data_IF_215177143418
#
_entry.id   IF_215177143418
#
_cell.length_a   1.000
_cell.length_b   1.000
_cell.length_c   1.000
_cell.angle_alpha   90.00
_cell.angle_beta   90.00
_cell.angle_gamma   90.00
#
_symmetry.space_group_name_H-M   'P 1'
#
loop_
_entity.id
_entity.type
_entity.pdbx_description
1 polymer ?
#
# COMPACT_ATOMS: atom_id res chain seq x y z
N UNK A 1 -1.09 -2.53 22.75
CA UNK A 1 -1.55 -3.28 21.47
C UNK A 1 -0.70 -4.80 20.97
N UNK A 2 0.64 -4.87 21.31
CA UNK A 2 1.77 -6.00 21.11
C UNK A 2 1.44 -6.98 22.22
N UNK A 3 1.72 -6.63 23.19
CA UNK A 3 1.34 -7.68 24.39
C UNK A 3 0.24 -8.56 23.86
N UNK A 4 -0.35 -8.12 23.66
CA UNK A 4 -1.70 -8.45 22.65
C UNK A 4 -1.68 -9.86 21.46
N UNK A 5 -1.00 -9.02 20.51
CA UNK A 5 -0.62 -9.70 19.55
C UNK A 5 0.20 -10.87 19.37
N UNK A 6 1.32 -10.52 20.23
CA UNK A 6 2.08 -12.15 21.07
C UNK A 6 1.36 -12.70 21.59
N UNK A 7 0.35 -12.38 22.82
CA UNK A 7 -0.45 -13.46 23.23
C UNK A 7 -1.19 -14.11 22.32
N UNK A 8 -2.15 -13.52 20.93
CA UNK A 8 -3.03 -13.92 20.54
C UNK A 8 -2.00 -15.02 19.71
N UNK A 9 -0.88 -14.82 19.25
CA UNK A 9 0.01 -15.88 18.69
C UNK A 9 0.56 -16.97 19.35
N UNK A 10 0.80 -16.56 20.72
CA UNK A 10 0.61 -17.66 22.10
C UNK A 10 -0.45 -18.75 21.76
N UNK A 11 -1.75 -18.15 21.84
CA UNK A 11 -2.62 -18.91 21.77
C UNK A 11 -3.78 -19.63 21.10
N UNK A 12 -2.84 -18.79 19.85
CA UNK A 12 -3.41 -19.49 18.53
C UNK A 12 -2.39 -20.90 18.35
N UNK A 13 -1.03 -20.63 18.51
CA UNK A 13 -0.59 -21.96 18.47
C UNK A 13 -0.74 -22.84 19.82
N UNK A 14 -0.80 -22.66 20.76
CA UNK A 14 -1.54 -23.45 22.14
C UNK A 14 -2.76 -24.26 21.56
N UNK A 15 -3.65 -23.57 20.30
CA UNK A 15 -4.84 -24.22 19.49
C UNK A 15 -4.71 -24.70 18.70
N UNK A 16 -3.55 -25.00 18.14
CA UNK A 16 -3.43 -25.33 17.05
C UNK A 16 -3.47 -24.70 15.71
N UNK A 17 -4.10 -23.95 16.10
CA UNK A 17 -4.67 -22.82 14.57
C UNK A 17 -3.41 -22.44 13.75
N UNK A 18 -2.53 -22.12 14.43
CA UNK A 18 -1.20 -21.78 14.13
C UNK A 18 0.02 -22.47 14.05
N UNK A 19 1.10 -23.00 13.43
CA UNK A 19 2.47 -23.52 13.87
C UNK A 19 3.21 -23.16 13.76
N UNK A 20 4.09 -22.52 14.04
CA UNK A 20 5.63 -22.08 13.70
C UNK A 20 6.86 -22.70 13.86
N UNK A 21 7.49 -22.39 12.59
CA UNK A 21 8.96 -23.50 12.76
C UNK A 21 9.89 -23.63 13.80
N UNK A 22 10.19 -24.23 14.20
CA UNK A 22 11.43 -24.49 15.22
C UNK A 22 12.33 -23.46 15.18
N UNK A 23 12.35 -22.47 16.07
CA UNK A 23 13.33 -20.78 16.12
C UNK A 23 12.57 -20.27 15.56
N UNK A 24 11.54 -19.93 15.26
CA UNK A 24 11.03 -18.73 14.65
C UNK A 24 9.20 -18.06 15.57
N UNK A 25 10.26 -16.95 15.90
CA UNK A 25 8.96 -16.21 17.47
C UNK A 25 8.56 -15.11 16.85
N UNK A 26 7.70 -14.31 17.49
CA UNK A 26 7.82 -12.67 17.29
C UNK A 26 8.55 -11.90 17.50
N UNK A 27 8.94 -10.92 16.53
CA UNK A 27 9.87 -10.07 16.70
C UNK A 27 9.61 -9.23 18.24
N UNK A 28 10.57 -9.85 19.28
CA UNK A 28 10.89 -9.12 20.06
C UNK A 28 10.84 -7.11 20.37
N UNK A 29 10.20 -6.29 20.35
CA UNK A 29 10.28 -4.93 20.55
C UNK A 29 9.97 -4.15 21.81
N UNK A 30 10.68 -2.98 21.74
CA UNK A 30 10.24 -2.12 23.13
C UNK A 30 9.09 -1.11 22.51
N UNK A 31 8.26 -0.94 23.99
CA UNK A 31 7.64 0.29 23.38
C UNK A 31 7.92 1.46 22.67
N UNK A 32 9.09 1.87 22.40
CA UNK A 32 9.59 2.98 21.93
C UNK A 32 9.89 2.86 20.64
N UNK A 33 10.18 1.38 20.09
CA UNK A 33 10.49 1.11 18.81
C UNK A 33 9.14 1.39 17.84
N UNK A 34 7.49 0.76 18.66
CA UNK A 34 6.26 1.23 18.14
C UNK A 34 5.57 2.64 18.08
N UNK A 35 6.52 3.63 19.09
CA UNK A 35 6.47 4.69 19.10
C UNK A 35 7.15 5.56 17.73
N UNK A 36 8.23 4.88 17.82
CA UNK A 36 9.68 5.61 16.93
C UNK A 36 8.31 5.52 15.39
N UNK A 37 8.86 3.91 15.24
CA UNK A 37 8.42 3.27 13.59
C UNK A 37 6.90 3.21 13.07
N UNK A 38 6.36 4.04 14.01
CA UNK A 38 4.75 4.07 13.63
C UNK A 38 4.14 2.44 13.80
N UNK A 39 3.24 2.97 14.43
CA UNK A 39 2.16 1.43 14.78
C UNK A 39 1.46 0.71 14.07
N UNK A 40 1.47 1.23 13.05
CA UNK A 40 1.02 0.67 12.21
C UNK A 40 1.98 -0.42 11.13
N UNK A 41 2.65 -0.46 11.49
CA UNK A 41 3.81 -1.38 11.43
C UNK A 41 3.55 -2.92 11.69
N UNK A 42 3.40 -4.27 11.03
CA UNK A 42 2.91 -4.85 11.31
C UNK A 42 3.95 -5.83 12.00
N UNK A 43 3.55 -6.83 13.11
CA UNK A 43 3.83 -7.70 14.22
C UNK A 43 5.44 -7.79 13.70
N UNK A 44 5.86 -8.44 12.81
CA UNK A 44 6.77 -9.08 12.43
C UNK A 44 7.55 -10.32 13.01
N UNK A 45 8.13 -10.83 12.37
CA UNK A 45 8.74 -12.75 13.10
C UNK A 45 10.20 -12.50 12.85
N UNK A 46 10.93 -13.17 13.63
CA UNK A 46 12.11 -13.44 13.70
C UNK A 46 12.74 -15.06 13.80
N UNK A 47 13.95 -15.13 12.95
CA UNK A 47 14.49 -16.27 13.34
C UNK A 47 15.35 -16.35 14.74
N UNK A 48 15.25 -16.95 15.58
CA UNK A 48 15.41 -17.16 17.23
C UNK A 48 16.93 -17.89 17.25
N UNK A 49 16.59 -19.05 16.65
CA UNK A 49 17.95 -20.12 16.64
C UNK A 49 18.71 -20.51 16.01
N UNK A 50 17.71 -20.90 14.51
CA UNK A 50 18.26 -21.59 13.45
C UNK A 50 18.03 -20.81 12.04
N UNK A 51 19.03 -21.07 11.09
CA UNK A 51 18.52 -20.45 9.60
C UNK A 51 17.30 -20.89 9.52
N UNK A 52 16.30 -20.15 8.47
CA UNK A 52 15.56 -20.34 7.78
C UNK A 52 16.34 -20.62 6.28
N UNK A 53 15.92 -21.74 5.56
CA UNK A 53 16.19 -21.97 4.32
C UNK A 53 15.39 -21.32 2.94
N UNK A 54 15.82 -21.28 1.92
CA UNK A 54 14.74 -20.58 0.43
C UNK A 54 14.05 -22.07 -0.01
N UNK A 55 12.72 -21.68 0.14
CA UNK A 55 11.40 -22.86 0.37
C UNK A 55 11.14 -23.76 1.56
N UNK A 56 11.65 -23.24 2.97
CA UNK A 56 11.17 -24.27 3.64
C UNK A 56 10.15 -23.12 4.28
N UNK A 57 9.54 -23.91 4.58
CA UNK A 57 8.26 -23.50 5.41
C UNK A 57 8.37 -23.05 7.21
N UNK A 58 7.88 -22.07 7.51
CA UNK A 58 8.19 -21.57 8.45
C UNK A 58 7.17 -21.11 9.36
N UNK A 59 5.79 -20.97 8.66
CA UNK A 59 4.67 -20.77 9.37
C UNK A 59 3.12 -22.07 8.74
N UNK A 60 2.63 -22.25 9.48
CA UNK A 60 1.39 -23.39 9.04
C UNK A 60 0.33 -22.72 9.79
N UNK A 61 -1.02 -22.29 8.94
CA UNK A 61 -2.10 -21.85 9.48
C UNK A 61 -3.19 -22.78 9.14
N UNK A 62 -3.88 -23.00 9.91
CA UNK A 62 -4.92 -24.01 9.44
C UNK A 62 -6.22 -23.12 8.91
N UNK A 63 -6.57 -23.66 7.69
CA UNK A 63 -7.78 -22.84 6.98
C UNK A 63 -8.87 -22.45 7.78
N UNK A 64 -9.41 -23.16 8.49
CA UNK A 64 -10.26 -22.96 9.34
C UNK A 64 -10.04 -21.45 10.50
N UNK A 65 -8.51 -21.22 10.31
CA UNK A 65 -8.59 -19.61 11.21
C UNK A 65 -8.10 -18.75 10.67
N UNK A 66 -8.19 -19.20 8.93
CA UNK A 66 -8.29 -17.94 7.95
C UNK A 66 -9.54 -17.36 7.91
N UNK A 67 -9.39 -15.83 7.78
CA UNK A 67 -11.14 -15.24 7.26
C UNK A 67 -10.85 -15.13 5.74
N UNK A 68 -11.82 -15.93 4.94
CA UNK A 68 -11.74 -15.54 3.88
C UNK A 68 -13.72 -15.93 3.31
N UNK A 69 -14.09 -15.26 2.43
CA UNK A 69 -15.72 -15.65 1.96
C UNK A 69 -16.16 -16.97 1.67
N UNK A 70 -15.44 -17.97 1.05
CA UNK A 70 -16.07 -19.14 1.04
C UNK A 70 -16.01 -19.94 2.18
N UNK A 71 -16.08 -19.36 3.43
CA UNK A 71 -15.97 -20.09 4.72
C UNK A 71 -17.73 -20.37 4.82
N UNK A 72 -18.53 -18.97 4.60
CA UNK A 72 -19.92 -19.01 4.78
C UNK A 72 -21.27 -20.00 3.28
N UNK A 73 -21.83 -20.46 4.04
CA UNK A 73 -22.43 -21.28 2.66
C UNK A 73 -23.44 -20.70 2.40
N UNK A 74 -23.48 -20.58 1.12
CA UNK A 74 -24.14 -19.37 -0.03
C UNK A 74 -25.48 -19.15 -0.20
N UNK A 75 -26.23 -20.11 0.67
CA UNK A 75 -27.74 -20.25 0.25
C UNK A 75 -28.30 -19.39 1.77
N UNK A 76 -27.33 -19.23 2.89
CA UNK A 76 -28.35 -18.74 3.93
C UNK A 76 -27.03 -17.57 4.54
N UNK A 77 -27.52 -17.16 5.62
CA UNK A 77 -27.04 -15.74 6.35
C UNK A 77 -25.95 -15.08 5.94
N UNK A 78 -24.67 -15.18 5.71
CA UNK A 78 -23.99 -13.83 5.09
C UNK A 78 -23.28 -14.50 3.78
N UNK A 79 -23.52 -15.76 3.40
CA UNK A 79 -22.94 -16.12 2.53
C UNK A 79 -24.05 -16.04 1.62
N UNK A 80 -25.29 -16.08 1.93
CA UNK A 80 -25.94 -15.63 0.70
C UNK A 80 -26.30 -14.37 0.49
N UNK A 81 -26.16 -13.34 1.24
CA UNK A 81 -25.54 -11.88 0.66
C UNK A 81 -24.17 -11.55 0.10
N UNK A 82 -23.04 -12.57 0.43
CA UNK A 82 -22.40 -12.54 -0.69
C UNK A 82 -22.45 -13.09 -1.82
N UNK A 83 -23.32 -14.12 -1.82
CA UNK A 83 -23.58 -14.76 -3.67
C UNK A 83 -24.70 -13.71 -4.07
N UNK A 84 -25.20 -13.06 -3.64
CA UNK A 84 -26.05 -12.00 -3.99
C UNK A 84 -25.20 -10.73 -4.26
N UNK A 85 -24.08 -9.99 -3.56
CA UNK A 85 -22.81 -9.38 -4.02
C UNK A 85 -22.22 -9.90 -5.41
N UNK A 86 -21.98 -11.04 -5.22
CA UNK A 86 -21.48 -11.38 -6.65
C UNK A 86 -22.12 -11.44 -7.51
N UNK A 87 -23.53 -11.95 -8.03
CA UNK A 87 -24.24 -11.35 -8.84
C UNK A 87 -24.43 -10.35 -9.31
N UNK A 88 -23.83 -9.30 -8.66
CA UNK A 88 -24.55 -8.12 -9.16
C UNK A 88 -22.95 -7.00 -9.51
N UNK A 89 -21.66 -7.60 -8.99
CA UNK A 89 -20.72 -6.73 -9.00
C UNK A 89 -19.62 -7.28 -10.08
N UNK A 90 -19.80 -8.82 -10.46
CA UNK A 90 -18.84 -9.99 -10.60
C UNK A 90 -17.79 -10.73 -9.29
N UNK A 91 -16.90 -11.21 -9.89
CA UNK A 91 -15.89 -11.80 -8.77
C UNK A 91 -15.18 -10.43 -8.25
N UNK A 92 -15.81 -9.69 -7.51
CA UNK A 92 -14.61 -8.74 -6.68
C UNK A 92 -14.56 -9.31 -5.03
N UNK A 93 -13.31 -9.98 -5.40
CA UNK A 93 -13.06 -11.25 -3.98
C UNK A 93 -12.49 -10.00 -3.01
N UNK A 94 -12.52 -8.59 -3.50
CA UNK A 94 -11.55 -7.75 -2.15
C UNK A 94 -13.17 -7.31 -1.63
N UNK A 95 -14.34 -7.02 -2.05
CA UNK A 95 -15.57 -6.46 -1.88
C UNK A 95 -15.73 -7.37 -1.26
N UNK A 96 -16.03 -8.78 -1.50
CA UNK A 96 -16.70 -9.98 -0.39
C UNK A 96 -16.05 -10.14 0.51
N UNK A 97 -14.42 -10.01 0.99
CA UNK A 97 -13.92 -10.02 2.01
C UNK A 97 -13.88 -8.77 3.04
N UNK A 98 -14.38 -7.51 2.45
CA UNK A 98 -14.36 -6.48 3.27
C UNK A 98 -16.21 -6.86 3.55
N UNK A 99 -16.90 -7.19 3.21
CA UNK A 99 -18.21 -7.95 3.56
C UNK A 99 -17.95 -8.34 5.23
N UNK A 100 -17.30 -9.64 4.63
CA UNK A 100 -16.38 -10.77 5.79
C UNK A 100 -16.62 -9.97 7.34
N UNK A 101 -15.53 -9.27 6.80
CA UNK A 101 -15.23 -8.07 7.61
C UNK A 101 -15.89 -7.58 8.78
N UNK A 102 -16.27 -6.52 7.74
CA UNK A 102 -17.96 -6.16 8.79
C UNK A 102 -18.46 -6.86 9.37
N UNK A 103 -19.08 -8.06 8.97
CA UNK A 103 -19.78 -8.56 9.50
C UNK A 103 -19.06 -9.60 10.69
N UNK A 104 -17.83 -10.16 10.79
CA UNK A 104 -17.01 -10.41 11.66
C UNK A 104 -16.62 -10.00 13.03
N UNK A 105 -16.41 -8.22 12.59
CA UNK A 105 -15.88 -7.57 13.55
C UNK A 105 -17.35 -6.73 14.22
N UNK A 106 -17.99 -6.46 13.80
CA UNK A 106 -19.34 -5.85 14.11
C UNK A 106 -20.20 -6.61 14.49
N UNK A 107 -20.97 -7.54 13.62
CA UNK A 107 -22.04 -7.65 13.78
C UNK A 107 -22.07 -8.76 14.91
N UNK A 108 -20.61 -9.81 15.16
CA UNK A 108 -20.48 -11.22 15.39
C UNK A 108 -19.55 -10.21 17.05
N UNK A 109 -18.82 -9.00 16.66
CA UNK A 109 -18.16 -8.96 17.59
C UNK A 109 -17.28 -9.78 18.86
N UNK A 110 -17.45 -10.05 19.74
CA UNK A 110 -17.20 -10.53 21.00
C UNK A 110 -17.03 -12.38 20.53
N UNK A 111 -18.24 -12.82 19.91
CA UNK A 111 -18.73 -14.43 19.04
C UNK A 111 -17.43 -14.42 18.09
N UNK A 112 -17.04 -13.58 17.85
CA UNK A 112 -16.72 -14.09 16.59
C UNK A 112 -15.11 -15.10 16.91
N UNK A 113 -15.11 -16.11 16.14
CA UNK A 113 -14.20 -16.74 15.88
C UNK A 113 -12.43 -15.84 15.68
N UNK A 114 -12.07 -14.83 15.28
CA UNK A 114 -11.27 -13.81 15.03
C UNK A 114 -11.58 -12.50 15.99
N UNK A 115 -12.66 -12.71 16.91
CA UNK A 115 -12.62 -11.52 17.80
C UNK A 115 -10.86 -11.07 18.39
N UNK A 116 -10.28 -11.90 18.76
CA UNK A 116 -9.09 -11.71 19.49
C UNK A 116 -7.65 -10.90 18.20
N UNK A 117 -7.82 -11.97 17.10
CA UNK A 117 -7.21 -11.54 16.15
C UNK A 117 -7.43 -10.01 15.87
N UNK A 118 -8.49 -9.53 15.43
CA UNK A 118 -9.02 -8.39 15.45
C UNK A 118 -8.91 -6.97 16.90
N UNK A 119 -8.81 -7.85 17.48
CA UNK A 119 -8.10 -6.67 18.89
C UNK A 119 -6.65 -6.83 19.18
N UNK A 120 -5.84 -8.09 18.22
CA UNK A 120 -4.46 -7.92 17.75
C UNK A 120 -3.84 -6.64 17.24
N UNK A 121 -4.89 -6.42 16.02
CA UNK A 121 -4.23 -5.41 14.71
C UNK A 121 -5.00 -4.49 15.55
N UNK A 122 -4.41 -3.13 14.48
CA UNK A 122 -4.30 -1.80 14.50
C UNK A 122 -6.25 -1.47 15.11
N UNK A 123 -6.42 -0.56 15.63
CA UNK A 123 -8.25 -0.13 15.42
C UNK A 123 -7.88 1.05 14.31
N UNK A 124 -6.61 1.81 14.19
CA UNK A 124 -7.05 3.42 12.88
C UNK A 124 -5.89 2.85 12.50
N UNK A 125 -5.72 2.62 11.00
CA UNK A 125 -4.36 2.68 10.49
C UNK A 125 -3.60 3.94 10.39
N UNK A 126 -2.39 4.41 9.94
CA UNK A 126 -1.16 5.06 9.27
C UNK A 126 -1.53 5.77 8.20
N UNK A 127 -2.21 5.26 6.99
CA UNK A 127 -3.07 5.78 5.40
C UNK A 127 -3.73 6.41 5.42
N UNK A 128 -3.28 7.22 4.31
CA UNK A 128 -4.15 8.43 4.60
C UNK A 128 -5.69 8.75 4.38
N UNK A 129 -6.05 7.37 3.97
CA UNK A 129 -7.71 8.13 4.03
C UNK A 129 -8.36 7.35 5.39
N UNK A 130 -7.33 8.01 6.29
CA UNK A 130 -7.31 7.63 7.87
C UNK A 130 -6.98 8.72 8.85
N UNK A 131 -6.37 10.00 7.68
CA UNK A 131 -5.96 11.25 8.20
C UNK A 131 -6.97 12.01 8.44
N UNK A 132 -6.97 13.21 9.05
CA UNK A 132 -7.87 14.16 9.32
C UNK A 132 -7.22 15.30 7.67
N UNK A 133 -8.02 15.81 7.78
CA UNK A 133 -8.24 17.03 6.37
C UNK A 133 -7.01 17.54 6.37
N UNK A 134 -6.83 18.19 7.50
CA UNK A 134 -5.50 19.15 7.34
C UNK A 134 -3.95 17.96 7.19
N UNK A 135 -4.11 17.40 7.86
CA UNK A 135 -2.62 16.39 7.84
C UNK A 135 -2.65 15.91 6.10
N UNK A 136 -4.17 15.37 5.79
CA UNK A 136 -3.96 14.76 4.43
C UNK A 136 -3.86 16.08 3.35
N UNK A 137 -4.12 17.65 3.28
CA UNK A 137 -3.77 18.45 2.95
C UNK A 137 -2.25 18.78 2.75
N UNK A 138 -1.29 17.98 3.54
CA UNK A 138 -0.01 18.31 3.42
C UNK A 138 0.70 17.56 2.31
N UNK A 139 -0.06 16.81 1.89
CA UNK A 139 0.16 16.20 0.39
C UNK A 139 -0.38 16.90 -0.69
N UNK A 140 -0.77 17.84 -0.48
CA UNK A 140 -1.12 19.01 -2.05
C UNK A 140 0.35 18.93 -2.84
N UNK A 141 -0.27 19.14 -4.21
CA UNK A 141 1.12 19.23 -4.91
C UNK A 141 1.34 17.77 -5.42
N UNK A 142 1.43 16.63 -5.13
CA UNK A 142 1.34 15.29 -5.29
C UNK A 142 0.13 14.71 -5.76
N UNK A 143 0.38 13.93 -7.10
CA UNK A 143 -0.55 13.52 -8.07
C UNK A 143 -1.28 12.21 -7.12
N UNK A 144 -0.11 11.23 -6.47
CA UNK A 144 -1.03 10.39 -5.60
C UNK A 144 -1.86 11.27 -4.56
N UNK A 145 -1.70 12.39 -3.92
CA UNK A 145 -2.97 13.11 -3.42
C UNK A 145 -4.13 13.42 -3.91
N UNK A 146 -3.95 14.65 -4.95
CA UNK A 146 -4.82 14.94 -5.91
C UNK A 146 -6.09 14.12 -6.96
N UNK A 147 -5.37 13.06 -7.14
CA UNK A 147 -6.10 11.51 -7.87
C UNK A 147 -6.18 10.71 -6.78
N UNK A 148 -5.80 9.57 -6.32
CA UNK A 148 -5.62 8.56 -5.00
C UNK A 148 -6.13 8.60 -4.25
N UNK A 149 -5.79 9.31 -3.97
CA UNK A 149 -6.46 9.53 -2.33
C UNK A 149 -7.56 10.57 -2.43
N UNK A 150 -7.80 11.72 -3.18
CA UNK A 150 -8.68 12.04 -2.83
C UNK A 150 -10.35 11.38 -3.91
N UNK A 151 -9.53 10.23 -4.75
CA UNK A 151 -11.10 9.31 -5.74
C UNK A 151 -11.17 8.43 -4.36
N UNK A 152 -10.30 7.42 -3.61
CA UNK A 152 -10.35 6.93 -2.68
C UNK A 152 -11.76 7.00 -1.60
N UNK A 153 -11.68 8.78 -1.20
CA UNK A 153 -12.55 8.87 -0.13
C UNK A 153 -14.13 8.84 -0.87
N UNK A 154 -14.06 9.62 -2.22
CA UNK A 154 -15.22 9.48 -2.96
C UNK A 154 -15.54 7.88 -3.16
N UNK A 155 -14.90 7.31 -3.45
CA UNK A 155 -15.48 5.60 -3.86
C UNK A 155 -15.45 5.20 -2.33
N UNK A 156 -14.92 5.39 -1.36
CA UNK A 156 -15.23 5.04 -0.39
C UNK A 156 -17.10 5.28 0.37
N UNK A 157 -17.21 6.81 0.09
CA UNK A 157 -18.40 7.06 0.15
C UNK A 157 -20.03 6.40 -1.18
N UNK A 158 -19.41 6.00 -2.30
CA UNK A 158 -19.87 5.52 -2.80
C UNK A 158 -20.05 4.03 -2.44
N UNK A 159 -19.03 3.06 -2.09
CA UNK A 159 -19.10 2.16 -1.57
C UNK A 159 -20.26 1.86 -0.90
N UNK A 160 -19.96 2.77 0.45
CA UNK A 160 -20.90 2.62 1.74
C UNK A 160 -22.23 2.68 1.21
N UNK A 161 -22.37 3.27 0.64
CA UNK A 161 -23.75 3.38 0.03
C UNK A 161 -24.51 3.00 -1.39
N UNK A 162 -23.47 1.84 -1.88
CA UNK A 162 -24.20 0.53 -2.04
C UNK A 162 -23.97 -0.41 -1.53
N UNK A 163 -23.39 -0.70 -0.61
CA UNK A 163 -23.37 -1.72 0.11
C UNK A 163 -24.57 -1.84 1.08
N UNK A 164 -25.16 -0.14 1.58
CA UNK A 164 -26.30 0.17 2.42
C UNK A 164 -27.60 -0.56 1.64
N UNK A 165 -27.36 -0.47 0.53
CA UNK A 165 -28.40 -0.61 -0.04
C UNK A 165 -29.02 -1.95 -0.96
N UNK A 166 -27.55 -2.52 -0.89
CA UNK A 166 -27.84 -3.92 -1.64
C UNK A 166 -27.17 -5.03 -0.19
N UNK A 167 -26.81 -4.78 0.58
CA UNK A 167 -26.39 -5.77 1.89
C UNK A 167 -26.76 -5.36 3.00
N UNK A 168 -26.91 -4.35 3.29
CA UNK A 168 -27.21 -3.68 4.47
C UNK A 168 -29.08 -3.99 4.77
N UNK A 169 -29.15 -3.27 3.83
CA UNK A 169 -31.29 -3.38 4.12
C UNK A 169 -31.49 -4.18 3.24
N UNK A 170 -30.87 -5.22 2.59
CA UNK A 170 -31.41 -6.40 1.91
C UNK A 170 -31.61 -7.28 3.08
N UNK A 171 -30.75 -7.48 3.67
CA UNK A 171 -30.20 -8.59 4.78
C UNK A 171 -30.04 -8.05 6.37
N UNK A 172 -31.17 -7.21 6.69
CA UNK A 172 -31.28 -7.02 7.87
C UNK A 172 -31.14 -7.90 8.87
N UNK A 173 -31.72 -9.62 9.04
CA UNK A 173 -31.64 -10.22 10.05
C UNK A 173 -30.23 -10.48 10.08
N UNK A 174 -29.07 -10.46 9.01
CA UNK A 174 -27.67 -10.70 8.84
C UNK A 174 -26.92 -9.68 9.65
N UNK A 175 -27.67 -8.41 9.16
CA UNK A 175 -26.79 -7.08 9.55
C UNK A 175 -27.57 -6.48 10.47
N UNK A 176 -27.49 -6.42 11.94
CA UNK A 176 -28.50 -6.03 12.70
C UNK A 176 -27.62 -4.37 13.57
N UNK A 177 -26.41 -4.52 13.56
CA UNK A 177 -25.70 -3.25 14.08
C UNK A 177 -25.49 -2.06 13.12
N UNK A 178 -26.00 -1.21 13.58
CA UNK A 178 -25.49 -0.08 12.92
C UNK A 178 -23.85 0.37 12.90
N UNK A 179 -23.30 -0.15 13.68
CA UNK A 179 -21.87 -0.05 13.68
C UNK A 179 -21.22 -0.42 12.50
N UNK A 180 -21.64 -2.07 11.61
CA UNK A 180 -21.25 -2.70 10.86
C UNK A 180 -21.75 -1.36 9.36
N UNK A 181 -22.51 -0.36 9.55
CA UNK A 181 -23.01 0.56 8.71
C UNK A 181 -22.05 1.75 8.34
N UNK A 182 -21.04 2.30 9.19
CA UNK A 182 -20.35 3.55 9.20
C UNK A 182 -19.42 3.86 8.39
N UNK A 183 -19.12 4.82 7.54
CA UNK A 183 -17.93 5.04 6.82
C UNK A 183 -16.56 4.62 7.90
N UNK A 184 -16.46 4.72 9.21
CA UNK A 184 -15.16 4.39 9.81
C UNK A 184 -15.17 2.82 9.53
N UNK A 185 -16.28 2.50 9.72
CA UNK A 185 -16.24 0.68 9.23
C UNK A 185 -15.66 0.45 8.75
N UNK A 186 -16.23 0.58 6.99
CA UNK A 186 -16.19 0.13 5.68
C UNK A 186 -14.85 1.04 5.61
N UNK A 187 -14.23 1.91 6.05
CA UNK A 187 -12.92 2.42 6.01
C UNK A 187 -11.74 1.63 6.85
N UNK A 188 -12.38 0.74 7.76
CA UNK A 188 -11.34 -0.08 8.19
C UNK A 188 -10.87 -1.59 8.14
N UNK A 189 -12.51 -1.82 7.17
CA UNK A 189 -12.32 -3.49 6.56
C UNK A 189 -11.65 -2.87 4.99
N UNK A 190 -11.49 -2.14 4.88
CA UNK A 190 -10.88 -1.71 3.09
C UNK A 190 -9.84 -1.37 3.78
N UNK A 191 -9.05 -0.85 4.31
CA UNK A 191 -7.74 -0.54 4.50
C UNK A 191 -7.29 -2.21 5.00
N UNK A 192 -7.52 -2.66 5.53
CA UNK A 192 -7.54 -4.27 5.73
C UNK A 192 -7.20 -5.23 5.02
N UNK A 193 -8.51 -5.34 4.16
CA UNK A 193 -8.43 -6.11 3.25
C UNK A 193 -7.27 -5.94 2.11
N UNK A 194 -7.15 -4.36 1.69
CA UNK A 194 -6.09 -3.92 1.45
C UNK A 194 -4.47 -4.59 1.41
N UNK A 195 -4.29 -3.99 2.34
CA UNK A 195 -2.76 -3.92 3.43
C UNK A 195 -2.72 -5.79 3.81
N UNK A 196 -3.51 -6.44 3.89
CA UNK A 196 -3.70 -7.86 4.71
C UNK A 196 -4.05 -8.75 3.69
N UNK A 197 -5.13 -8.75 3.23
CA UNK A 197 -5.33 -9.87 2.10
C UNK A 197 -4.18 -10.48 1.36
N UNK A 198 -4.25 -11.74 1.07
CA UNK A 198 -3.30 -12.44 -0.02
C UNK A 198 -4.41 -13.12 -0.68
N UNK A 199 -4.00 -13.52 -2.15
CA UNK A 199 -3.99 -15.13 -2.12
C UNK A 199 -3.37 -16.29 -2.12
N UNK A 200 -4.37 -17.10 -1.62
CA UNK A 200 -3.52 -18.60 -1.26
C UNK A 200 -3.59 -19.75 -2.67
N UNK A 201 -2.33 -19.98 -3.43
CA UNK A 201 -2.48 -20.77 -4.11
C UNK A 201 -3.01 -22.25 -3.69
N UNK A 202 -4.02 -22.79 -5.07
CA UNK A 202 -4.86 -23.58 -4.72
C UNK A 202 -6.25 -23.40 -4.06
N UNK A 203 -5.75 -22.11 -3.64
CA UNK A 203 -7.66 -21.67 -3.14
C UNK A 203 -8.05 -20.42 -4.10
N UNK A 204 -9.25 -20.13 -4.34
CA UNK A 204 -10.17 -19.46 -4.98
C UNK A 204 -10.22 -18.13 -4.18
N UNK A 205 -9.89 -16.83 -4.81
CA UNK A 205 -10.21 -15.37 -3.83
C UNK A 205 -9.37 -15.26 -2.96
N UNK A 206 -9.58 -14.25 -1.91
CA UNK A 206 -8.32 -13.29 -1.60
C UNK A 206 -9.05 -13.78 0.43
N UNK A 207 -7.86 -13.98 1.26
CA UNK A 207 -8.05 -14.40 2.04
C UNK A 207 -7.32 -13.43 3.18
N UNK A 208 -7.61 -13.38 4.42
CA UNK A 208 -6.55 -12.55 5.64
C UNK A 208 -5.87 -14.29 5.92
N UNK A 209 -4.80 -14.63 6.10
CA UNK A 209 -3.79 -15.50 6.88
C UNK A 209 -3.41 -15.18 7.81
N UNK A 210 -3.30 -15.18 9.73
CA UNK A 210 -2.96 -14.77 10.21
C UNK A 210 -1.67 -15.63 9.92
N UNK A 211 -0.57 -14.18 10.95
CA UNK A 211 0.93 -14.45 10.87
C UNK A 211 1.60 -13.75 10.02
N UNK A 212 0.73 -14.43 8.07
CA UNK A 212 1.59 -13.87 7.20
C UNK A 212 1.13 -12.63 7.12
N UNK A 213 -0.35 -12.13 7.51
CA UNK A 213 -0.34 -10.66 7.56
C UNK A 213 -0.13 -9.57 8.17
N UNK A 214 0.76 -10.24 9.12
CA UNK A 214 1.80 -9.75 10.16
C UNK A 214 3.67 -9.38 9.69
N UNK A 215 4.27 -10.07 8.54
CA UNK A 215 5.06 -10.27 8.63
C UNK A 215 5.00 -8.64 7.51
N UNK A 216 6.24 -8.17 8.21
CA UNK A 216 7.00 -6.99 7.55
C UNK A 216 7.57 -6.38 5.87
N UNK A 217 7.73 -5.48 5.39
CA UNK A 217 8.20 -5.77 3.73
C UNK A 217 10.16 -5.61 4.51
N UNK A 218 10.74 -6.58 3.29
CA UNK A 218 11.86 -6.56 3.52
C UNK A 218 12.95 -4.84 3.80
N UNK A 219 13.70 -4.85 4.65
CA UNK A 219 14.69 -3.58 3.98
C UNK A 219 14.78 -3.21 2.97
N UNK A 220 15.58 -2.00 2.20
CA UNK A 220 16.17 -2.11 0.76
C UNK A 220 17.54 -3.24 1.09
N UNK A 221 17.86 -3.81 -0.08
CA UNK A 221 18.91 -4.74 -0.06
C UNK A 221 18.67 -5.89 0.80
N UNK A 222 17.49 -6.52 1.49
CA UNK A 222 17.55 -7.44 1.84
C UNK A 222 16.10 -8.03 1.13
N UNK A 223 16.17 -7.84 -0.08
CA UNK A 223 15.61 -8.11 -0.97
C UNK A 223 16.53 -9.22 -1.88
N UNK A 224 15.76 -10.77 -2.12
CA UNK A 224 16.08 -11.84 -2.47
C UNK A 224 17.05 -11.04 -3.89
N UNK A 225 17.87 -11.46 -4.63
CA UNK A 225 18.40 -11.05 -6.20
C UNK A 225 16.89 -11.37 -6.82
N UNK A 226 16.28 -10.57 -7.78
CA UNK A 226 15.44 -10.29 -8.55
C UNK A 226 15.97 -12.10 -9.66
N UNK A 227 15.36 -13.04 -9.20
CA UNK A 227 15.34 -14.57 -9.93
C UNK A 227 15.34 -14.58 -11.35
N UNK A 228 16.31 -13.38 -12.07
CA UNK A 228 16.48 -12.58 -13.49
C UNK A 228 14.77 -12.49 -14.29
N UNK A 229 14.62 -11.06 -13.96
CA UNK A 229 14.01 -10.38 -14.96
C UNK A 229 14.55 -10.81 -16.44
N UNK A 230 14.54 -12.53 -16.68
CA UNK A 230 14.61 -12.78 -17.69
C UNK A 230 13.19 -12.47 -18.69
N UNK A 231 13.30 -11.45 -19.44
CA UNK A 231 12.31 -11.36 -20.09
C UNK A 231 11.81 -12.46 -21.09
N UNK A 232 10.63 -13.34 -21.02
CA UNK A 232 9.97 -14.08 -22.09
C UNK A 232 8.40 -13.05 -21.60
N UNK A 233 8.72 -12.64 -23.11
CA UNK A 233 7.22 -11.82 -23.80
C UNK A 233 6.33 -12.85 -24.14
N UNK A 234 4.87 -13.35 -22.90
CA UNK A 234 4.06 -14.23 -23.19
C UNK A 234 3.61 -14.40 -22.11
N UNK A 235 2.14 -14.26 -21.78
CA UNK A 235 1.21 -14.27 -21.26
C UNK A 235 0.81 -13.75 -19.73
N UNK A 236 0.17 -12.71 -19.60
CA UNK A 236 -0.42 -11.92 -18.44
C UNK A 236 -0.98 -12.80 -17.26
N UNK A 237 -1.26 -14.53 -17.78
CA UNK A 237 -2.18 -15.15 -16.75
C UNK A 237 -1.37 -15.63 -15.66
N UNK A 238 0.24 -15.83 -15.85
CA UNK A 238 0.81 -17.08 -14.94
C UNK A 238 1.64 -16.20 -14.27
N UNK A 239 1.80 -14.53 -14.40
CA UNK A 239 2.57 -14.27 -13.11
C UNK A 239 2.19 -13.60 -12.19
N UNK A 240 0.93 -14.11 -11.46
CA UNK A 240 -0.14 -14.11 -10.54
C UNK A 240 0.50 -15.37 -9.29
N UNK A 241 0.72 -16.11 -10.18
CA UNK A 241 1.24 -17.69 -9.62
C UNK A 241 2.65 -17.49 -8.80
N UNK A 242 3.54 -16.45 -9.50
CA UNK A 242 5.01 -16.86 -9.15
C UNK A 242 5.05 -15.74 -7.79
N UNK A 243 4.21 -14.87 -7.22
CA UNK A 243 4.58 -13.97 -5.77
C UNK A 243 3.45 -14.88 -4.59
N UNK A 244 3.66 -15.65 -4.87
CA UNK A 244 2.31 -16.14 -3.87
C UNK A 244 2.87 -16.87 -2.91
N UNK A 245 3.60 -16.59 -1.27
CA UNK A 245 3.94 -17.01 -0.18
C UNK A 245 3.28 -18.46 0.32
N UNK A 246 1.85 -18.22 0.23
CA UNK A 246 1.30 -19.30 0.92
C UNK A 246 0.51 -20.29 -0.06
N UNK A 247 0.76 -21.35 0.46
CA UNK A 247 0.37 -21.98 -0.91
C UNK A 247 -0.99 -23.36 0.04
N UNK A 248 -1.85 -23.52 0.01
CA UNK A 248 -3.24 -24.10 0.54
C UNK A 248 -2.36 -25.74 0.30
N UNK A 249 -2.37 -26.39 1.85
CA UNK A 249 -2.06 -28.18 1.54
C UNK A 249 -3.40 -29.04 1.62
N UNK A 250 -3.65 -29.45 0.77
CA UNK A 250 -5.16 -30.47 0.84
C UNK A 250 -5.35 -31.34 1.73
N UNK A 251 -4.29 -31.82 2.69
CA UNK A 251 -4.08 -32.82 3.05
C UNK A 251 -4.28 -32.97 4.50
N UNK A 252 -3.43 -31.79 4.87
CA UNK A 252 -3.34 -30.98 6.72
C UNK A 252 -4.31 -30.31 6.34
N UNK A 253 -5.35 -29.27 5.26
CA UNK A 253 -6.17 -28.56 5.38
C UNK A 253 -5.79 -27.19 6.41
N UNK A 254 -4.50 -26.81 5.20
CA UNK A 254 -3.54 -25.98 6.18
C UNK A 254 -3.00 -25.04 4.82
N UNK A 255 -2.84 -23.46 5.61
CA UNK A 255 -1.88 -23.06 4.48
C UNK A 255 -0.82 -23.04 4.82
N UNK A 256 0.34 -22.95 3.99
CA UNK A 256 1.62 -22.90 4.45
C UNK A 256 2.58 -21.76 3.86
N UNK A 257 3.40 -21.40 4.74
CA UNK A 257 4.01 -19.96 4.30
C UNK A 257 5.35 -20.50 4.56
N UNK A 258 5.71 -20.50 3.06
CA UNK A 258 7.44 -20.62 2.59
C UNK A 258 8.47 -19.43 2.44
N UNK A 259 9.60 -19.45 2.88
CA UNK A 259 10.58 -18.19 2.87
C UNK A 259 10.99 -18.38 1.77
N UNK A 260 10.92 -17.36 1.12
CA UNK A 260 12.07 -16.63 -0.45
C UNK A 260 13.09 -16.34 -0.60
N UNK A 261 13.86 -16.60 0.69
CA UNK A 261 15.34 -16.66 0.72
C UNK A 261 16.17 -16.74 1.93
N UNK A 262 16.91 -17.47 2.14
CA UNK A 262 17.69 -17.60 3.22
C UNK A 262 17.65 -16.62 4.17
N UNK A 263 17.36 -17.06 5.57
CA UNK A 263 17.04 -15.57 6.40
C UNK A 263 18.57 -16.57 7.98
N UNK A 264 19.32 -15.66 7.99
CA UNK A 264 20.24 -16.07 8.86
C UNK A 264 19.87 -16.28 10.71
N UNK A 265 20.21 -16.53 11.92
CA UNK A 265 20.03 -16.65 13.26
C UNK A 265 19.40 -15.27 13.61
N UNK A 266 18.43 -14.46 14.07
CA UNK A 266 18.37 -13.36 14.46
C UNK A 266 17.69 -12.60 13.67
N UNK A 267 17.75 -12.89 12.49
CA UNK A 267 17.21 -12.11 11.12
C UNK A 267 15.58 -12.03 11.12
N UNK A 268 14.72 -11.07 10.90
CA UNK A 268 13.48 -10.74 10.59
C UNK A 268 12.82 -11.53 9.46
N UNK A 269 11.90 -12.47 9.61
CA UNK A 269 11.07 -12.54 8.56
C UNK A 269 10.58 -11.47 7.58
N UNK A 270 11.20 -11.27 6.52
CA UNK A 270 10.27 -9.55 6.03
C UNK A 270 9.98 -10.64 4.22
N UNK A 271 9.07 -9.53 3.55
CA UNK A 271 8.00 -9.95 2.93
C UNK A 271 8.69 -8.79 1.80
N UNK A 272 8.20 -9.19 0.33
CA UNK A 272 8.13 -8.26 -0.75
C UNK A 272 6.74 -7.91 -0.78
N UNK A 273 6.48 -7.06 -0.52
CA UNK A 273 4.58 -6.50 -0.64
C UNK A 273 4.61 -5.98 -2.06
N UNK A 274 5.28 -6.76 -3.88
CA UNK A 274 5.17 -6.61 -4.98
C UNK A 274 6.04 -5.13 -4.85
N UNK A 275 5.71 -4.96 -6.32
CA UNK A 275 6.60 -3.49 -7.12
C UNK A 275 5.93 -2.05 -6.92
N UNK A 276 4.88 -2.03 -5.96
CA UNK A 276 4.23 -1.22 -5.53
C UNK A 276 5.43 0.32 -5.05
N UNK A 277 5.24 1.97 -6.03
CA UNK A 277 6.17 2.63 -5.78
C UNK A 277 5.93 3.36 -4.03
N UNK A 278 6.33 4.39 -4.16
CA UNK A 278 6.44 4.95 -2.60
C UNK A 278 5.22 5.72 -1.96
N UNK A 279 4.78 6.29 -3.59
CA UNK A 279 3.31 7.27 -3.07
C UNK A 279 2.10 5.35 -3.04
N UNK A 280 1.94 4.53 -3.60
CA UNK A 280 1.62 3.33 -3.04
C UNK A 280 1.74 3.07 -1.77
N UNK A 281 3.33 3.04 -1.66
CA UNK A 281 3.10 1.92 0.22
C UNK A 281 2.97 2.94 0.95
N UNK A 282 2.29 4.99 0.49
CA UNK A 282 2.01 5.34 2.14
C UNK A 282 0.72 5.31 1.63
N UNK A 283 -0.59 4.73 0.26
CA UNK A 283 -1.54 5.23 0.15
C UNK A 283 -2.31 3.60 1.26
N UNK A 284 -1.09 2.43 0.52
CA UNK A 284 -2.08 1.29 0.78
C UNK A 284 -1.91 0.85 2.44
N UNK A 285 0.02 1.32 3.19
CA UNK A 285 0.06 1.18 4.16
C UNK A 285 0.59 1.91 5.13
N UNK A 286 0.36 2.80 4.41
CA UNK A 286 0.38 4.13 6.20
C UNK A 286 1.88 4.56 6.32
N UNK A 287 2.95 4.20 5.56
CA UNK A 287 4.32 4.38 5.63
C UNK A 287 5.43 4.87 4.35
N UNK A 288 6.20 5.51 4.09
CA UNK A 288 7.19 6.02 2.66
C UNK A 288 8.41 4.85 3.34
N UNK A 289 8.47 4.03 2.30
CA UNK A 289 9.66 3.07 2.75
C UNK A 289 10.95 3.55 2.29
N UNK A 290 11.95 3.31 2.94
CA UNK A 290 13.08 3.78 2.52
C UNK A 290 14.06 2.85 1.41
N UNK A 291 13.74 3.57 0.04
CA UNK A 291 14.27 3.30 -0.83
C UNK A 291 15.64 3.36 -1.17
N UNK A 292 16.81 3.22 -2.02
CA UNK A 292 17.58 3.88 -3.05
C UNK A 292 16.62 4.75 -3.71
N UNK A 293 18.11 6.23 -4.06
CA UNK A 293 17.13 7.48 -4.68
C UNK A 293 17.10 6.43 -6.56
N UNK A 294 17.90 5.20 -7.02
CA UNK A 294 17.75 5.05 -7.89
C UNK A 294 16.98 3.82 -7.90
N UNK A 295 16.64 3.39 -6.76
CA UNK A 295 15.39 2.51 -7.10
C UNK A 295 13.97 2.68 -7.78
N UNK A 296 13.98 1.79 -8.64
CA UNK A 296 12.33 2.26 -9.78
C UNK A 296 11.30 2.62 -8.49
N UNK A 297 11.04 2.33 -7.86
CA UNK A 297 10.06 2.22 -6.56
C UNK A 297 10.39 3.67 -6.51
N UNK A 298 11.30 4.28 -5.93
CA UNK A 298 11.72 5.78 -6.15
C UNK A 298 10.99 6.76 -7.47
N UNK A 299 10.07 6.85 -7.83
CA UNK A 299 9.34 7.40 -8.61
C UNK A 299 8.51 8.47 -8.28
N UNK A 300 8.25 9.81 -9.24
CA UNK A 300 7.28 10.38 -8.62
C UNK A 300 5.67 9.86 -9.48
N UNK A 301 4.86 9.99 -9.08
CA UNK A 301 3.65 9.34 -9.95
C UNK A 301 2.87 10.74 -10.42
N UNK A 302 2.75 10.37 -11.96
CA UNK A 302 2.05 11.13 -12.70
C UNK A 302 0.25 11.13 -13.18
N UNK A 303 -0.20 11.88 -13.07
CA UNK A 303 -1.12 11.08 -13.76
C UNK A 303 -1.64 12.31 -15.06
N UNK A 304 -1.62 12.02 -16.07
CA UNK A 304 -1.22 12.73 -17.26
C UNK A 304 -2.68 12.98 -18.34
N UNK A 305 -3.81 13.74 -18.17
CA UNK A 305 -4.85 13.80 -18.65
C UNK A 305 -4.96 14.84 -19.37
N UNK A 306 -5.55 15.32 -21.65
CA UNK A 306 -5.94 15.84 -22.20
C UNK A 306 -6.16 17.42 -21.68
N UNK A 307 -5.92 18.09 -21.84
CA UNK A 307 -6.33 19.63 -21.29
C UNK A 307 -7.82 19.49 -22.63
N UNK A 308 -8.09 18.97 -23.24
CA UNK A 308 -9.22 19.00 -23.74
C UNK A 308 -9.82 17.58 -23.98
N UNK A 309 -10.74 17.28 -24.05
CA UNK A 309 -11.47 16.07 -24.62
C UNK A 309 -11.22 15.53 -25.84
N UNK A 310 -11.37 16.58 -26.91
CA UNK A 310 -11.47 16.68 -28.37
C UNK A 310 -9.89 15.86 -28.74
N UNK A 311 -8.41 16.33 -27.72
CA UNK A 311 -7.24 15.21 -27.33
C UNK A 311 -7.40 13.57 -27.29
N UNK A 312 -8.20 12.73 -26.27
CA UNK A 312 -8.26 11.94 -26.20
C UNK A 312 -8.41 11.05 -27.37
N UNK A 313 -8.79 11.35 -28.68
CA UNK A 313 -8.86 10.31 -29.37
C UNK A 313 -7.14 10.17 -30.40
N UNK A 314 -6.76 11.34 -29.88
CA UNK A 314 -5.17 11.69 -30.74
C UNK A 314 -4.65 10.66 -30.42
N UNK A 315 -4.74 10.97 -28.99
CA UNK A 315 -3.72 10.33 -27.36
C UNK A 315 -4.14 8.43 -27.59
N UNK A 316 -5.33 8.06 -27.81
CA UNK A 316 -5.36 6.62 -28.12
C UNK A 316 -4.93 6.52 -29.68
N UNK A 317 -4.99 6.99 -30.32
CA UNK A 317 -4.68 6.69 -32.03
C UNK A 317 -3.34 6.64 -31.94
N UNK A 318 -2.69 7.48 -30.91
CA UNK A 318 -1.31 7.51 -31.11
C UNK A 318 -0.18 6.36 -29.69
N UNK A 319 -1.84 5.17 -29.12
CA UNK A 319 -1.37 4.34 -28.70
C UNK A 319 -1.33 4.27 -27.27
N UNK A 320 -1.43 5.70 -26.91
CA UNK A 320 -1.38 6.22 -25.16
C UNK A 320 -2.88 5.70 -24.61
N UNK A 321 -2.83 5.23 -23.06
CA UNK A 321 -3.78 5.17 -22.16
C UNK A 321 -4.43 6.41 -21.92
N UNK A 322 -5.89 6.64 -21.63
CA UNK A 322 -6.00 7.93 -21.02
C UNK A 322 -6.92 7.60 -20.21
N UNK A 323 -7.01 8.26 -19.21
CA UNK A 323 -5.57 8.81 -18.34
C UNK A 323 -4.54 8.23 -18.49
N UNK A 324 -3.36 8.82 -18.35
CA UNK A 324 -2.23 7.80 -18.49
C UNK A 324 -1.42 7.93 -17.75
N UNK A 325 -0.59 6.86 -16.58
CA UNK A 325 -0.75 6.74 -15.31
C UNK A 325 0.33 6.14 -15.55
N UNK A 326 1.60 7.10 -15.00
CA UNK A 326 3.03 6.99 -15.07
C UNK A 326 3.68 7.25 -14.34
N UNK A 327 4.81 6.05 -13.49
CA UNK A 327 5.37 6.66 -12.31
C UNK A 327 7.56 7.04 -12.51
N UNK A 328 7.59 8.42 -13.10
CA UNK A 328 8.75 8.57 -13.45
C UNK A 328 9.99 8.47 -12.40
N UNK A 329 10.93 7.05 -12.49
CA UNK A 329 11.79 7.33 -11.73
C UNK A 329 12.86 8.13 -11.58
N UNK A 330 13.80 8.52 -10.55
CA UNK A 330 15.14 9.51 -10.26
C UNK A 330 15.91 9.10 -11.47
N UNK A 331 16.10 7.87 -11.63
CA UNK A 331 17.17 7.07 -13.15
C UNK A 331 16.60 7.13 -14.11
N UNK A 332 15.48 7.87 -14.59
CA UNK A 332 14.56 8.04 -16.02
C UNK A 332 15.23 7.41 -17.10
N UNK A 333 15.01 6.45 -17.79
CA UNK A 333 15.79 6.40 -19.38
C UNK A 333 15.45 7.92 -20.34
N UNK A 334 16.19 8.19 -21.09
CA UNK A 334 15.95 9.44 -22.31
C UNK A 334 14.49 8.84 -22.98
N UNK A 335 14.04 7.09 -23.46
CA UNK A 335 13.20 6.88 -23.83
C UNK A 335 12.38 7.11 -23.25
N UNK A 336 12.23 7.09 -21.51
CA UNK A 336 11.08 7.10 -20.92
C UNK A 336 10.60 8.98 -21.21
N UNK A 337 11.53 9.78 -20.88
CA UNK A 337 11.46 11.38 -21.08
C UNK A 337 10.61 11.77 -22.49
N UNK A 338 10.92 10.79 -23.28
CA UNK A 338 10.58 11.56 -24.95
C UNK A 338 9.34 10.71 -25.08
N UNK A 339 8.69 9.89 -24.02
CA UNK A 339 7.43 9.50 -24.37
C UNK A 339 6.22 10.01 -23.70
N UNK A 340 7.08 10.77 -22.53
CA UNK A 340 6.52 11.73 -21.72
C UNK A 340 6.28 13.40 -22.28
N UNK A 341 7.47 13.58 -23.01
CA UNK A 341 7.48 14.53 -24.14
C UNK A 341 6.20 14.62 -25.40
N UNK A 342 6.49 13.42 -25.38
CA UNK A 342 5.41 12.92 -26.89
C UNK A 342 4.08 12.99 -26.33
N UNK A 343 3.55 12.23 -25.05
CA UNK A 343 2.30 12.57 -24.51
C UNK A 343 1.38 13.83 -25.11
N UNK A 344 2.89 14.63 -23.72
CA UNK A 344 2.49 16.10 -23.50
C UNK A 344 2.19 16.82 -24.74
N UNK A 345 3.03 16.63 -25.91
CA UNK A 345 2.84 17.78 -27.23
C UNK A 345 1.73 17.11 -27.87
N UNK A 346 0.89 15.90 -28.09
CA UNK A 346 -0.10 15.21 -28.66
C UNK A 346 -1.20 15.67 -27.85
N UNK A 347 -1.53 16.15 -26.17
CA UNK A 347 -2.17 16.57 -25.41
C UNK A 347 -2.60 17.72 -25.52
N UNK A 348 -1.82 18.70 -26.24
CA UNK A 348 -1.60 19.91 -27.07
C UNK A 348 -1.82 20.04 -28.26
N UNK A 349 -2.08 18.90 -29.27
CA UNK A 349 -2.74 18.70 -30.37
C UNK A 349 -1.87 18.78 -31.52
N UNK A 350 -0.47 18.77 -30.94
CA UNK A 350 0.61 18.84 -31.41
C UNK A 350 0.59 17.32 -32.27
N UNK A 351 1.54 16.80 -33.55
CA UNK A 351 1.69 16.15 -34.45
C UNK A 351 2.98 15.42 -33.54
N UNK A 352 3.38 14.02 -33.29
CA UNK A 352 4.30 13.39 -33.14
C UNK A 352 4.58 12.76 -34.24
N UNK A 353 5.78 12.26 -34.66
CA UNK A 353 6.23 11.42 -35.41
C UNK A 353 6.42 9.98 -34.81
N UNK A 354 6.29 9.09 -35.27
CA UNK A 354 6.92 7.09 -34.88
C UNK A 354 7.90 6.94 -35.58
N UNK A 355 8.68 5.61 -35.08
CA UNK A 355 9.54 4.92 -35.86
C UNK A 355 8.74 3.54 -35.92
N UNK A 356 9.50 2.80 -36.69
CA UNK A 356 8.76 1.47 -36.78
C UNK A 356 8.36 0.50 -35.58
N UNK A 357 8.96 0.75 -34.11
CA UNK A 357 8.73 0.64 -33.26
C UNK A 357 7.91 1.18 -32.58
N UNK A 358 7.08 1.95 -33.10
CA UNK A 358 6.17 3.02 -32.32
C UNK A 358 7.06 3.85 -30.92
N UNK A 359 8.47 4.27 -31.22
CA UNK A 359 8.90 4.99 -30.37
C UNK A 359 8.76 6.61 -31.13
N UNK A 360 8.70 7.47 -30.58
CA UNK A 360 8.68 8.90 -30.53
C UNK A 360 9.97 9.37 -31.37
N UNK A 361 9.76 10.27 -32.28
CA UNK A 361 10.97 10.70 -33.27
C UNK A 361 11.08 12.03 -33.36
N UNK A 362 12.20 12.67 -32.57
CA UNK A 362 12.04 14.27 -32.06
C UNK A 362 11.17 14.88 -31.91
N UNK A 363 11.24 14.91 -30.51
CA UNK A 363 9.91 15.01 -29.56
C UNK A 363 10.82 16.18 -29.19
N UNK A 364 9.82 17.79 -28.80
CA UNK A 364 10.88 18.71 -28.17
C UNK A 364 10.39 18.45 -27.16
N UNK A 365 11.44 18.54 -25.99
CA UNK A 365 11.28 18.19 -24.63
C UNK A 365 10.78 19.85 -23.58
N UNK A 366 10.63 21.14 -24.66
CA UNK A 366 10.37 22.42 -24.02
C UNK A 366 8.97 22.15 -23.61
N UNK A 367 8.12 21.65 -23.77
CA UNK A 367 6.94 21.21 -23.35
C UNK A 367 7.25 20.44 -21.68
N UNK A 368 7.54 19.38 -22.41
CA UNK A 368 7.57 18.34 -20.68
C UNK A 368 8.94 19.64 -19.71
N UNK A 369 10.05 20.19 -20.26
CA UNK A 369 10.25 20.87 -19.80
C UNK A 369 9.21 22.00 -18.34
N UNK A 370 8.21 22.76 -19.33
CA UNK A 370 7.63 23.61 -18.84
C UNK A 370 6.41 23.18 -17.65
N UNK A 371 5.92 21.43 -18.28
CA UNK A 371 5.41 20.76 -17.21
C UNK A 371 5.37 20.18 -16.12
N UNK A 372 7.18 20.12 -16.09
CA UNK A 372 7.69 19.63 -14.61
C UNK A 372 7.78 20.67 -14.33
N UNK A 373 7.97 22.56 -14.20
CA UNK A 373 8.56 23.26 -13.76
C UNK A 373 6.46 23.72 -13.04
N UNK A 374 6.02 22.98 -13.81
CA UNK A 374 4.53 23.77 -13.32
C UNK A 374 3.93 22.41 -12.16
N UNK A 375 4.54 21.22 -12.46
CA UNK A 375 4.60 20.26 -11.27
C UNK A 375 5.37 20.98 -10.07
N UNK A 376 6.38 21.20 -9.60
CA UNK A 376 7.45 21.68 -8.87
C UNK A 376 6.78 22.72 -8.02
N UNK A 377 5.78 23.45 -9.08
CA UNK A 377 5.18 24.96 -8.45
C UNK A 377 3.77 24.63 -7.82
N UNK A 378 3.04 23.40 -7.76
CA UNK A 378 2.02 23.09 -7.43
C UNK A 378 2.43 22.79 -5.56
N UNK A 379 3.85 22.75 -5.17
CA UNK A 379 3.63 22.17 -3.73
C UNK A 379 3.96 23.40 -3.00
N UNK A 380 2.94 23.55 -1.97
CA UNK A 380 2.92 24.67 -1.23
C UNK A 380 3.79 25.29 -0.13
N UNK A 381 5.50 24.42 -0.81
CA UNK A 381 6.56 24.64 0.26
C UNK A 381 7.61 24.40 -1.22
N UNK A 382 9.12 24.76 -0.53
CA UNK A 382 10.00 24.52 -1.28
C UNK A 382 10.54 23.02 -0.58
N UNK A 383 11.90 22.66 -1.39
CA UNK A 383 12.48 21.32 -0.81
C UNK A 383 12.95 21.86 0.52
N UNK A 384 13.72 23.03 0.30
CA UNK A 384 14.83 23.70 1.82
C UNK A 384 13.21 23.57 2.85
N UNK A 385 12.63 24.28 2.66
CA UNK A 385 11.25 24.63 4.17
C UNK A 385 10.89 22.99 4.39
N UNK A 386 10.79 21.93 3.29
CA UNK A 386 9.97 20.64 3.87
C UNK A 386 11.49 19.74 4.78
N UNK A 387 12.83 19.62 4.06
CA UNK A 387 13.91 19.19 4.76
C UNK A 387 14.18 20.02 6.24
N UNK A 388 13.73 21.01 6.11
CA UNK A 388 13.46 21.86 7.65
C UNK A 388 12.62 21.10 8.39
N UNK A 389 11.39 21.30 7.86
CA UNK A 389 9.99 20.51 8.88
C UNK A 389 10.34 19.05 9.41
N UNK A 390 10.90 18.49 8.05
CA UNK A 390 11.19 17.08 8.59
C UNK A 390 11.93 16.54 9.88
N UNK A 391 13.41 17.62 9.80
CA UNK A 391 14.08 17.36 10.97
C UNK A 391 13.56 17.66 12.39
N UNK A 392 12.54 18.52 12.34
CA UNK A 392 11.84 19.39 13.19
C UNK A 392 10.79 18.36 13.95
N UNK A 393 10.16 17.79 12.70
CA UNK A 393 8.68 16.83 13.35
C UNK A 393 9.69 15.84 13.45
N UNK A 394 10.46 15.45 12.98
CA UNK A 394 11.26 13.72 13.98
C UNK A 394 12.16 13.81 15.11
N UNK A 395 12.37 15.14 15.19
CA UNK A 395 13.01 15.29 17.00
C UNK A 395 11.63 15.31 17.70
N UNK A 396 10.55 16.03 17.27
CA UNK A 396 9.04 16.71 18.32
C UNK A 396 8.27 14.75 18.05
N UNK A 397 8.88 14.07 17.36
CA UNK A 397 8.25 12.25 17.83
C UNK A 397 9.40 12.02 18.90
N UNK A 398 10.37 12.22 18.77
CA UNK A 398 11.70 11.36 19.73
C UNK A 398 10.83 12.13 20.93
N UNK A 399 10.79 13.21 21.45
CA UNK A 399 10.68 14.03 22.74
C UNK A 399 9.48 13.69 23.52
N UNK A 400 7.99 13.23 21.97
CA UNK A 400 7.15 12.94 22.61
C UNK A 400 7.35 11.56 23.30
N UNK A 401 8.03 10.38 22.44
CA UNK A 401 8.26 9.23 23.09
C UNK A 401 8.95 9.08 23.86
N UNK A 402 10.40 10.27 24.73
CA UNK A 402 10.74 9.88 25.77
C UNK A 402 9.99 10.30 26.96
N UNK A 403 9.08 11.35 26.39
CA UNK A 403 8.02 11.69 27.63
C UNK A 403 6.95 10.92 28.10
N UNK A 404 6.19 9.75 26.73
CA UNK A 404 5.60 8.30 26.98
C UNK A 404 6.45 7.46 28.19
N UNK A 405 7.65 7.57 28.02
CA UNK A 405 8.26 6.68 28.89
C UNK A 405 8.78 7.15 30.47
N UNK A 406 7.85 7.99 30.85
CA UNK A 406 8.65 8.68 32.25
C UNK A 406 7.03 7.97 32.71
N UNK A 407 8.14 7.36 34.32
CA UNK A 407 6.87 6.71 35.23
C UNK A 407 5.87 7.65 36.06
N UNK A 408 4.63 7.24 36.49
CA UNK A 408 4.00 8.01 37.07
C UNK A 408 2.49 8.69 36.00
N UNK A 409 3.13 8.55 33.93
CA UNK A 409 2.05 9.57 33.35
C UNK A 409 0.81 8.91 33.42
N UNK A 410 -0.12 10.03 33.63
CA UNK A 410 -1.59 10.16 33.77
C UNK A 410 -2.55 9.57 32.50
N UNK A 411 -3.04 8.33 32.67
CA UNK A 411 -3.41 7.45 31.42
C UNK A 411 -4.26 8.36 30.26
N UNK A 412 -4.95 9.80 30.69
CA UNK A 412 -5.09 10.40 29.73
C UNK A 412 -4.28 11.23 29.10
N UNK A 413 -2.75 11.97 29.50
CA UNK A 413 -2.24 12.56 29.31
C UNK A 413 -1.55 11.45 28.13
N UNK A 414 -0.93 10.21 28.85
CA UNK A 414 -0.68 9.67 27.43
C UNK A 414 -1.09 9.13 26.95
N UNK A 415 -2.58 8.94 26.53
CA UNK A 415 -3.43 8.93 25.62
C UNK A 415 -3.65 9.92 24.49
N UNK A 416 -3.29 11.26 25.11
CA UNK A 416 -3.31 12.77 24.19
C UNK A 416 -2.05 12.88 23.71
N UNK A 417 -0.68 12.11 24.24
CA UNK A 417 0.75 12.27 23.67
C UNK A 417 0.62 11.30 22.37
N UNK A 418 0.47 10.03 23.03
CA UNK A 418 -0.12 8.95 21.90
C UNK A 418 -0.61 9.45 20.35
N UNK A 419 -2.09 10.10 20.58
CA UNK A 419 -2.48 10.67 19.55
C UNK A 419 -1.67 11.81 19.09
N UNK A 420 -0.69 12.28 19.41
CA UNK A 420 -0.24 13.85 18.54
C UNK A 420 1.07 13.22 17.80
N UNK A 421 1.73 12.34 19.25
CA UNK A 421 2.63 11.52 17.65
C UNK A 421 2.49 11.16 17.11
N UNK A 422 1.01 10.20 16.71
CA UNK A 422 0.28 9.67 15.07
C UNK A 422 0.39 10.52 14.48
N UNK A 423 -0.26 11.70 14.58
CA UNK A 423 -0.81 12.98 13.49
C UNK A 423 0.66 13.11 13.16
N UNK A 424 1.92 13.31 14.14
CA UNK A 424 3.08 13.99 13.77
C UNK A 424 4.03 13.07 12.68
N UNK A 425 3.74 11.68 12.86
CA UNK A 425 4.14 10.76 12.12
C UNK A 425 3.45 10.49 10.57
N UNK A 426 2.30 10.82 10.90
CA UNK A 426 1.10 11.12 9.08
C UNK A 426 1.62 12.17 8.36
N UNK A 427 2.53 13.40 9.39
CA UNK A 427 2.43 14.95 8.73
C UNK A 427 4.52 14.40 8.11
N UNK A 428 4.97 13.73 9.14
CA UNK A 428 6.73 13.14 8.41
C UNK A 428 6.51 12.50 6.96
N UNK A 429 5.38 11.18 6.83
CA UNK A 429 5.31 10.50 6.11
C UNK A 429 4.93 11.59 4.91
N UNK A 430 4.05 12.19 4.89
CA UNK A 430 3.45 13.13 4.16
C UNK A 430 4.54 14.41 3.55
N UNK A 431 5.71 14.75 4.39
CA UNK A 431 6.82 15.59 3.71
C UNK A 431 8.09 14.74 3.45
N UNK A 432 8.18 13.69 3.74
CA UNK A 432 8.80 12.76 3.08
C UNK A 432 8.93 12.64 1.56
N UNK A 433 7.43 12.19 1.58
CA UNK A 433 6.95 11.97 -0.20
C UNK A 433 7.34 12.85 -1.08
N UNK A 434 6.89 14.34 -0.40
CA UNK A 434 6.93 15.51 -1.28
C UNK A 434 8.78 15.64 -1.55
N UNK A 435 9.00 15.44 -0.63
CA UNK A 435 10.82 15.71 -0.51
C UNK A 435 11.37 14.98 -1.75
N UNK A 436 11.11 13.32 -1.59
CA UNK A 436 11.35 12.71 -2.45
C UNK A 436 11.12 13.08 -4.10
N UNK A 437 9.60 13.13 -4.08
CA UNK A 437 8.88 13.38 -5.50
C UNK A 437 9.46 15.08 -5.76
N UNK A 438 9.76 16.11 -5.40
CA UNK A 438 10.83 17.27 -5.66
C UNK A 438 12.13 17.08 -6.17
N UNK A 439 13.25 16.51 -5.24
CA UNK A 439 14.43 15.85 -5.30
C UNK A 439 14.28 15.25 -7.19
N UNK A 440 13.09 14.39 -7.28
CA UNK A 440 13.21 13.88 -8.97
C UNK A 440 12.83 14.79 -9.83
N UNK A 441 11.95 15.27 -9.55
CA UNK A 441 11.21 16.53 -10.39
C UNK A 441 12.62 17.75 -10.70
N UNK A 442 13.47 18.01 -9.53
CA UNK A 442 14.38 18.79 -9.81
C UNK A 442 15.02 18.38 -10.86
N UNK A 443 15.99 17.16 -10.51
CA UNK A 443 16.63 16.40 -11.56
C UNK A 443 16.12 16.22 -12.70
N UNK A 444 15.20 15.60 -13.05
CA UNK A 444 14.27 15.65 -13.74
C UNK A 444 14.71 17.13 -15.15
N UNK A 445 14.41 18.21 -14.60
CA UNK A 445 14.82 19.46 -14.62
C UNK A 445 15.83 19.93 -14.92
N UNK A 446 16.94 19.70 -14.59
CA UNK A 446 18.53 19.70 -14.49
C UNK A 446 18.68 18.75 -15.76
N UNK A 447 18.26 17.67 -15.97
CA UNK A 447 18.68 17.35 -16.84
C UNK A 447 18.34 17.81 -18.45
N UNK A 448 17.15 17.88 -18.20
CA UNK A 448 16.23 18.67 -19.70
C UNK A 448 17.39 20.28 -20.14
N UNK A 449 17.49 20.73 -18.66
CA UNK A 449 18.31 22.34 -19.08
C UNK A 449 19.64 21.64 -19.58
N UNK A 450 20.25 21.16 -18.81
CA UNK A 450 21.89 20.68 -19.38
C UNK A 450 21.75 19.95 -20.62
N UNK A 451 20.84 19.39 -21.37
CA UNK A 451 20.52 18.91 -22.98
C UNK A 451 20.36 19.25 -23.71
N UNK A 452 19.91 20.92 -23.07
CA UNK A 452 19.28 21.91 -24.40
C UNK A 452 20.56 22.30 -24.66
N UNK A 453 20.45 22.71 -26.02
CA UNK A 453 21.34 22.87 -27.23
C UNK A 453 21.26 24.55 -27.30
N UNK A 454 22.85 24.86 -26.50
CA UNK A 454 22.85 26.51 -26.72
C UNK A 454 21.83 27.08 -27.72
N UNK A 455 20.77 27.44 -27.73
CA UNK A 455 19.97 28.35 -28.18
C UNK A 455 20.57 29.16 -28.57
N UNK A 456 21.76 30.17 -27.68
CA UNK A 456 22.03 31.27 -28.61
C UNK A 456 23.52 31.79 -28.88
N UNK A 457 23.44 30.97 -29.64
CA UNK A 457 24.62 31.02 -30.95
C UNK A 457 24.27 31.02 -32.61
N UNK A 458 23.22 31.74 -32.88
CA UNK A 458 22.39 31.85 -33.84
C UNK A 458 22.08 33.25 -34.35
N UNK A 459 22.48 33.99 -33.11
CA UNK A 459 22.09 35.46 -33.31
C UNK A 459 23.23 36.50 -32.99
N UNK A 460 23.95 36.15 -34.11
CA UNK A 460 25.15 36.94 -34.83
C UNK A 460 25.35 37.06 -36.51
#
# INVERSE_FOLDING_TARGET
MRARASRWIDDAVARGDVDLSDGVEPLPRTKRDDVVDGGARRLGLTTTRAPVETMEAYARVAWNATLHPSRYSPTEGLGAALASLRSSYGSDDKMALIVCLLYERYEMGEASAFADYFRSGPEEFDTPSHWSDDTAKELRGSDAYERDIVDEFKLLNTVSNALRMRVFDVYTDVFKSSAARTVPALRWAWTTAHARATRVSGKEGLALVPVLDMIRECAPGAEAPDAAANGSDGDEGEEEEKTSFAVYDPHADQVVVYAKRDYGPGEELCERLGDMNVAESLQHFGYVPDVAEESPRNCVLMVLEPKKKKFEKNLRDAGFQVPWRVCVPFAAREQSLDLLAAYIEVSHGRHVDVDEQGLPQNVSRASLREFLRERVDRYPTTLSEDEAALESMRQSVIDFADALERQGMPVLEGARIEMKIRELRRSVSAVELRIREKKILRRLLTRLDSAAPDERKDEL
#
